data_IF_150716962917
#
_entry.id   IF_150716962917
#
_cell.length_a   1.000
_cell.length_b   1.000
_cell.length_c   1.000
_cell.angle_alpha   90.00
_cell.angle_beta   90.00
_cell.angle_gamma   90.00
#
_symmetry.space_group_name_H-M   'P 1'
#
loop_
_entity.id
_entity.type
_entity.pdbx_description
1 polymer ?
#
# COMPACT_ATOMS: atom_id res chain seq x y z
N UNK A 1 -1.58 1.09 -16.51
CA UNK A 1 -2.29 1.60 -16.36
C UNK A 1 -1.82 2.83 -16.01
N UNK A 2 -1.93 4.42 -16.91
CA UNK A 2 -1.62 5.77 -16.33
C UNK A 2 -2.33 5.84 -14.72
N UNK A 3 -1.64 6.99 -13.92
CA UNK A 3 -1.74 6.98 -13.06
C UNK A 3 -2.48 8.54 -13.37
N UNK A 4 -3.25 9.31 -12.67
CA UNK A 4 -3.89 10.71 -12.78
C UNK A 4 -3.24 11.30 -11.53
N UNK A 5 -2.04 11.95 -11.41
CA UNK A 5 -1.18 12.66 -10.98
C UNK A 5 -1.57 14.17 -10.43
N UNK A 6 -2.62 14.51 -11.61
CA UNK A 6 -3.43 16.06 -11.04
C UNK A 6 -3.97 15.43 -9.63
N UNK A 7 -4.22 14.56 -9.47
CA UNK A 7 -5.22 14.28 -8.05
C UNK A 7 -4.67 14.73 -6.64
N UNK A 8 -3.06 14.59 -7.00
CA UNK A 8 -1.75 15.02 -5.95
C UNK A 8 -2.24 16.20 -5.11
N UNK A 9 -2.80 17.24 -6.21
CA UNK A 9 -3.21 18.41 -5.63
C UNK A 9 -4.60 18.08 -4.16
N UNK A 10 -5.08 18.74 -3.84
CA UNK A 10 -5.61 18.61 -2.12
C UNK A 10 -6.48 20.16 -1.82
N UNK A 11 -7.41 20.47 -2.63
CA UNK A 11 -7.82 22.18 -2.25
C UNK A 11 -7.90 22.47 -0.99
N UNK A 12 -8.86 21.80 -0.74
CA UNK A 12 -8.75 22.36 1.10
C UNK A 12 -7.30 22.42 1.83
N UNK A 13 -6.31 22.23 1.26
CA UNK A 13 -5.24 21.78 2.27
C UNK A 13 -4.32 22.99 1.04
N UNK A 14 -4.21 23.63 0.25
CA UNK A 14 -3.51 24.32 -0.43
C UNK A 14 -4.03 25.47 -0.76
N UNK A 15 -4.71 26.31 0.28
CA UNK A 15 -5.53 27.31 -0.31
C UNK A 15 -4.95 28.87 -0.49
N UNK A 16 -3.60 28.86 -0.43
CA UNK A 16 -2.51 30.27 -0.20
C UNK A 16 -1.52 30.45 -1.03
N UNK A 17 -0.90 28.62 -1.25
CA UNK A 17 0.39 28.83 -2.17
C UNK A 17 0.44 26.95 -2.09
N UNK A 18 1.06 27.02 -3.54
CA UNK A 18 1.23 25.21 -4.17
C UNK A 18 2.06 24.69 -2.91
N UNK A 19 1.67 23.75 -2.40
CA UNK A 19 2.38 23.01 -0.97
C UNK A 19 3.06 21.77 -1.95
N UNK A 20 3.09 21.91 -2.94
CA UNK A 20 4.03 21.44 -3.95
C UNK A 20 4.66 21.99 -5.59
N UNK A 21 6.04 22.05 -5.66
CA UNK A 21 6.82 22.17 -6.62
C UNK A 21 7.14 21.29 -7.29
N UNK A 22 6.90 21.37 -8.88
CA UNK A 22 7.77 20.17 -10.16
C UNK A 22 9.07 20.31 -10.04
N UNK A 23 9.85 20.00 -10.70
CA UNK A 23 11.05 19.92 -10.86
C UNK A 23 10.86 19.44 -12.43
N UNK A 24 11.49 19.65 -13.41
CA UNK A 24 11.85 19.95 -14.82
C UNK A 24 12.92 20.02 -15.27
N UNK A 25 13.97 19.43 -15.54
CA UNK A 25 15.37 19.59 -16.03
C UNK A 25 16.14 20.28 -14.95
N UNK A 26 15.96 20.11 -14.10
CA UNK A 26 16.20 21.14 -13.15
C UNK A 26 16.33 22.59 -12.69
N UNK A 27 14.96 22.73 -13.26
CA UNK A 27 13.84 24.27 -12.90
C UNK A 27 12.58 24.12 -12.39
N UNK A 28 12.58 24.67 -11.34
CA UNK A 28 11.61 24.45 -10.40
C UNK A 28 10.24 26.05 -11.01
N UNK A 29 9.60 24.76 -10.97
CA UNK A 29 8.30 25.66 -11.75
C UNK A 29 6.94 25.70 -10.46
N UNK A 30 6.07 26.61 -10.19
CA UNK A 30 5.03 27.11 -9.48
C UNK A 30 4.06 26.12 -10.37
N UNK A 31 3.16 25.67 -9.94
CA UNK A 31 2.13 24.73 -10.38
C UNK A 31 0.90 25.53 -10.64
N UNK A 32 0.27 27.02 -10.51
CA UNK A 32 -0.46 27.51 -10.62
C UNK A 32 -0.88 27.81 -11.93
N UNK A 33 0.16 27.49 -12.73
CA UNK A 33 -0.88 27.07 -14.77
C UNK A 33 0.45 25.86 -15.15
N UNK A 34 -0.59 25.16 -15.75
CA UNK A 34 0.20 24.07 -16.73
C UNK A 34 -0.37 22.63 -17.16
N UNK A 35 -0.75 22.58 -18.41
CA UNK A 35 -0.77 21.30 -18.78
C UNK A 35 0.76 21.03 -18.85
N UNK A 36 1.18 20.17 -17.89
CA UNK A 36 3.03 19.88 -17.62
C UNK A 36 2.32 18.29 -18.25
N UNK A 37 3.25 18.20 -19.20
CA UNK A 37 3.00 16.86 -19.69
C UNK A 37 3.68 15.82 -18.56
N UNK A 38 3.20 15.13 -17.96
CA UNK A 38 3.52 13.93 -17.17
C UNK A 38 5.03 13.38 -17.53
N UNK A 39 5.22 12.83 -18.62
CA UNK A 39 6.61 12.61 -19.37
C UNK A 39 7.68 12.57 -18.87
N UNK A 40 8.07 14.18 -18.49
CA UNK A 40 9.38 15.19 -18.40
C UNK A 40 9.45 15.48 -16.79
N UNK A 41 8.39 14.65 -15.96
CA UNK A 41 8.48 15.19 -14.52
C UNK A 41 9.70 14.50 -13.67
N UNK A 42 10.94 14.74 -13.31
CA UNK A 42 12.46 14.49 -12.94
C UNK A 42 11.83 14.16 -11.21
N UNK A 43 11.25 14.83 -10.53
CA UNK A 43 11.19 14.92 -9.05
C UNK A 43 10.11 15.98 -8.65
N UNK A 44 9.05 16.13 -7.80
CA UNK A 44 8.07 16.66 -6.89
C UNK A 44 8.99 17.37 -5.68
N UNK A 45 8.53 17.89 -4.99
CA UNK A 45 8.65 18.64 -3.79
C UNK A 45 8.29 18.93 -2.83
N UNK A 46 7.87 18.81 -1.96
CA UNK A 46 6.97 19.75 -0.84
C UNK A 46 7.13 21.32 -0.52
N UNK A 47 6.92 22.54 -0.62
CA UNK A 47 7.04 24.08 -0.30
C UNK A 47 8.05 23.61 1.10
N UNK A 48 9.52 24.00 1.17
CA UNK A 48 10.19 24.27 2.25
C UNK A 48 10.77 22.81 2.65
N UNK A 49 10.74 21.75 2.05
CA UNK A 49 11.50 20.79 1.63
C UNK A 49 12.72 20.54 0.94
N UNK A 50 13.99 20.01 1.16
CA UNK A 50 14.92 19.67 0.51
C UNK A 50 14.53 18.40 -0.11
N UNK A 51 13.57 17.30 0.28
CA UNK A 51 13.21 15.82 0.06
C UNK A 51 12.61 15.74 -1.76
N UNK A 52 12.98 15.71 -2.76
CA UNK A 52 12.87 15.25 -3.95
C UNK A 52 12.31 14.02 -3.97
N UNK A 53 10.92 13.58 -4.33
CA UNK A 53 10.12 12.75 -4.58
C UNK A 53 10.14 12.43 -5.88
N UNK A 54 10.04 10.57 -6.97
CA UNK A 54 10.04 10.31 -7.56
C UNK A 54 8.17 9.94 -7.82
N UNK A 55 7.47 10.31 -8.59
CA UNK A 55 6.25 9.78 -8.89
C UNK A 55 6.27 8.83 -9.37
N UNK A 56 5.53 7.42 -9.51
CA UNK A 56 4.98 6.45 -10.63
C UNK A 56 4.08 6.90 -11.04
N UNK A 57 4.31 7.57 -12.66
CA UNK A 57 3.34 7.76 -13.40
C UNK A 57 1.95 6.54 -14.08
N UNK A 58 2.78 5.47 -13.43
CA UNK A 58 1.99 4.24 -14.16
C UNK A 58 1.79 2.96 -12.92
N UNK A 59 0.40 2.53 -12.60
CA UNK A 59 0.34 1.37 -11.98
C UNK A 59 1.40 0.10 -12.22
N UNK A 60 2.50 -0.04 -11.68
CA UNK A 60 3.62 -1.22 -11.91
C UNK A 60 3.55 -1.68 -10.55
N UNK A 61 4.60 -2.90 -10.98
CA UNK A 61 4.34 -4.26 -9.68
C UNK A 61 4.78 -3.83 -8.32
N UNK A 62 5.83 -2.88 -8.64
CA UNK A 62 6.75 -2.37 -6.80
C UNK A 62 5.41 -2.05 -6.47
N UNK A 63 4.86 -0.96 -7.21
CA UNK A 63 3.61 -0.39 -6.36
C UNK A 63 2.51 -0.74 -6.41
N UNK A 64 2.33 -1.71 -7.01
CA UNK A 64 0.89 -2.47 -6.69
C UNK A 64 1.47 -3.43 -4.64
N UNK A 65 2.81 -4.30 -5.33
CA UNK A 65 3.17 -4.89 -4.38
C UNK A 65 2.92 -3.75 -2.56
N UNK A 66 3.74 -2.65 -2.74
CA UNK A 66 3.70 -1.82 -1.66
C UNK A 66 2.11 -1.14 -1.03
N UNK A 67 1.03 -1.18 -2.21
CA UNK A 67 0.06 -0.92 -1.89
C UNK A 67 -0.79 -2.15 -1.24
N UNK A 68 -0.70 -2.98 -1.75
CA UNK A 68 -1.02 -4.06 -0.63
C UNK A 68 -0.76 -4.51 0.31
N UNK A 69 0.38 -3.89 0.85
CA UNK A 69 1.47 -3.60 2.11
C UNK A 69 0.65 -2.81 3.19
N UNK A 70 0.54 -1.39 2.71
CA UNK A 70 -0.51 -0.24 2.99
C UNK A 70 -1.64 -1.24 3.79
N UNK A 71 -2.06 -1.87 2.90
CA UNK A 71 -3.70 -2.05 2.99
C UNK A 71 -3.69 -3.02 4.22
N UNK A 72 -2.77 -4.00 4.22
CA UNK A 72 -2.64 -5.00 5.64
C UNK A 72 -2.22 -3.89 6.82
N UNK A 73 -0.89 -3.68 6.39
CA UNK A 73 -0.55 -3.38 8.01
C UNK A 73 -0.02 -1.71 8.03
N UNK A 74 -0.29 -1.33 7.22
CA UNK A 74 -0.34 0.03 6.95
C UNK A 74 -1.86 0.80 7.34
N UNK A 75 -1.04 2.18 7.60
CA UNK A 75 -2.55 2.78 8.25
C UNK A 75 -2.16 4.42 7.36
N UNK A 76 -2.74 5.38 6.67
CA UNK A 76 -2.83 6.46 6.32
C UNK A 76 -3.42 7.73 7.31
N UNK A 77 -2.83 8.35 8.16
CA UNK A 77 -3.57 9.48 9.05
C UNK A 77 -4.13 10.39 8.44
N UNK A 78 -5.19 11.20 8.89
CA UNK A 78 -5.86 11.81 8.44
C UNK A 78 -5.01 13.16 9.02
N UNK A 79 -4.55 14.41 7.52
CA UNK A 79 -3.90 15.65 8.52
C UNK A 79 -4.07 15.97 9.05
N UNK A 80 -3.05 16.02 10.31
CA UNK A 80 -3.30 16.85 11.88
C UNK A 80 -2.75 18.39 11.97
N UNK A 81 -3.23 19.53 11.98
CA UNK A 81 -2.99 20.51 11.99
C UNK A 81 -1.83 20.88 13.24
N UNK A 82 -0.35 21.21 12.45
CA UNK A 82 0.65 21.80 13.92
C UNK A 82 0.27 23.10 14.60
N UNK A 83 0.78 22.49 15.80
CA UNK A 83 0.84 23.90 16.51
C UNK A 83 1.63 24.82 16.02
N UNK A 84 2.70 25.04 15.42
CA UNK A 84 3.28 26.29 14.44
C UNK A 84 3.13 26.36 13.42
N UNK A 85 1.25 26.04 13.10
CA UNK A 85 1.01 26.06 11.56
C UNK A 85 1.20 24.83 10.79
N UNK A 86 0.21 24.54 9.45
CA UNK A 86 0.62 23.95 8.68
C UNK A 86 -0.47 22.56 9.60
N UNK A 87 0.36 21.41 8.42
CA UNK A 87 -0.28 20.37 8.64
C UNK A 87 0.87 18.92 8.35
N UNK A 88 0.62 17.84 9.67
CA UNK A 88 1.22 16.82 9.56
C UNK A 88 0.62 15.85 8.83
N UNK A 89 1.32 15.36 7.96
CA UNK A 89 1.49 14.37 6.94
C UNK A 89 2.01 12.55 7.34
N UNK A 90 1.27 11.36 7.51
CA UNK A 90 2.21 10.68 7.85
C UNK A 90 1.49 9.62 7.25
N UNK A 91 2.12 8.38 6.68
CA UNK A 91 1.85 7.03 6.46
C UNK A 91 2.58 6.03 7.20
N UNK A 92 2.37 5.09 7.98
CA UNK A 92 3.20 4.45 8.70
C UNK A 92 2.63 2.80 8.24
N UNK A 93 3.51 1.78 8.25
CA UNK A 93 3.49 0.16 7.70
C UNK A 93 4.57 0.08 9.12
N UNK A 94 3.68 -1.45 9.65
CA UNK A 94 4.36 -1.90 10.81
C UNK A 94 4.80 -3.28 10.24
N UNK A 95 5.63 -3.94 11.31
CA UNK A 95 6.37 -5.33 11.07
C UNK A 95 6.98 -5.50 11.56
N UNK A 96 7.16 -7.36 11.36
CA UNK A 96 8.61 -6.90 11.61
C UNK A 96 9.49 -6.60 10.97
N UNK A 97 11.36 -6.73 11.36
CA UNK A 97 12.24 -6.18 11.45
C UNK A 97 12.88 -6.09 9.45
N UNK A 98 13.25 -7.34 9.52
CA UNK A 98 13.53 -8.16 8.36
C UNK A 98 12.38 -7.76 7.02
N UNK A 99 11.06 -7.62 7.38
CA UNK A 99 9.81 -6.99 6.62
C UNK A 99 9.76 -5.65 6.22
N UNK A 100 10.07 -5.00 7.05
CA UNK A 100 10.30 -3.52 6.85
C UNK A 100 11.43 -2.97 6.72
N UNK A 101 12.83 -3.80 6.05
CA UNK A 101 13.82 -3.46 5.42
C UNK A 101 13.57 -3.62 4.22
N UNK A 102 12.74 -4.86 3.56
CA UNK A 102 12.41 -5.13 2.31
C UNK A 102 11.13 -4.26 1.56
N UNK A 103 10.07 -3.61 2.99
CA UNK A 103 9.54 -2.22 2.31
C UNK A 103 10.33 -0.57 2.10
N UNK A 104 11.38 -0.94 2.85
CA UNK A 104 12.03 0.45 2.66
C UNK A 104 13.19 0.69 1.40
N UNK A 105 13.72 -0.66 0.88
CA UNK A 105 14.38 -0.60 -0.45
C UNK A 105 13.16 -0.53 -1.12
N UNK A 106 11.70 -0.67 -1.47
CA UNK A 106 10.65 -1.13 -2.34
C UNK A 106 10.49 0.68 -2.43
N UNK A 107 10.21 1.72 -1.15
CA UNK A 107 10.05 2.84 -1.07
C UNK A 107 11.20 3.71 -1.69
N UNK A 108 12.46 3.14 -1.59
CA UNK A 108 13.65 3.90 -2.34
C UNK A 108 12.92 3.80 -3.84
N UNK A 109 13.04 2.31 -4.05
CA UNK A 109 12.84 1.85 -5.69
C UNK A 109 11.77 3.11 -6.50
N UNK A 110 10.74 3.21 -5.53
CA UNK A 110 9.10 3.75 -6.33
C UNK A 110 9.33 5.39 -6.01
N UNK A 111 10.02 5.98 -4.99
CA UNK A 111 9.67 7.33 -4.40
C UNK A 111 11.12 7.97 -4.69
N UNK A 112 12.45 7.32 -4.73
CA UNK A 112 13.77 7.79 -4.33
C UNK A 112 12.85 8.52 -2.79
N UNK A 113 12.42 7.76 -1.93
CA UNK A 113 12.68 7.85 -0.37
C UNK A 113 13.24 6.70 0.46
N UNK A 114 14.10 7.45 1.44
CA UNK A 114 14.39 6.62 2.39
C UNK A 114 13.98 7.09 3.63
N UNK A 115 12.86 5.91 3.97
CA UNK A 115 12.35 6.03 5.23
C UNK A 115 13.02 5.99 6.37
N UNK A 116 12.66 6.57 7.51
CA UNK A 116 13.05 5.88 9.25
C UNK A 116 12.40 4.86 9.87
N UNK A 117 13.23 4.23 10.02
CA UNK A 117 12.99 2.81 10.85
C UNK A 117 12.62 2.99 12.28
N UNK A 118 11.77 2.84 13.11
CA UNK A 118 11.79 2.83 14.51
C UNK A 118 11.62 1.34 14.99
N UNK A 119 11.65 1.16 16.37
CA UNK A 119 11.29 0.47 16.97
C UNK A 119 9.60 1.04 17.61
N UNK A 120 8.87 -0.27 17.66
CA UNK A 120 7.44 -0.16 18.34
C UNK A 120 7.69 -0.38 19.66
N UNK A 121 7.40 0.51 20.79
CA UNK A 121 7.37 0.44 22.11
C UNK A 121 6.61 -0.58 22.38
N UNK A 122 5.23 -0.75 21.35
CA UNK A 122 4.29 -1.53 22.36
C UNK A 122 3.97 -3.02 21.89
N UNK A 123 5.22 -3.27 21.21
CA UNK A 123 4.91 -4.79 20.55
C UNK A 123 6.74 -5.67 20.43
N UNK A 124 7.29 -6.39 21.31
CA UNK A 124 8.54 -6.79 20.84
C UNK A 124 8.68 -7.45 19.83
N UNK A 125 9.95 -7.06 19.18
CA UNK A 125 10.42 -7.37 17.89
C UNK A 125 9.22 -6.65 16.88
N UNK A 126 8.74 -5.74 17.13
CA UNK A 126 7.59 -5.07 16.08
C UNK A 126 8.55 -3.14 15.47
N UNK A 127 8.67 -3.03 14.65
CA UNK A 127 9.02 -2.02 13.88
C UNK A 127 8.27 -1.21 13.03
N UNK A 128 8.47 -0.04 12.38
CA UNK A 128 7.75 0.90 12.01
C UNK A 128 8.29 1.89 11.15
N UNK A 129 7.86 1.58 9.62
CA UNK A 129 8.60 2.88 8.56
C UNK A 129 7.18 3.96 9.24
N UNK A 130 8.02 5.37 9.74
CA UNK A 130 7.38 6.71 9.12
C UNK A 130 7.03 7.51 7.85
N UNK A 131 6.41 7.65 7.14
CA UNK A 131 6.35 8.25 5.62
C UNK A 131 5.75 9.67 6.10
N UNK A 132 6.80 10.57 6.62
CA UNK A 132 6.51 12.13 6.64
C UNK A 132 6.64 12.33 5.66
N UNK A 133 5.68 12.63 4.62
CA UNK A 133 6.10 13.29 3.02
C UNK A 133 4.37 13.67 2.50
N UNK A 134 4.15 14.66 2.69
CA UNK A 134 2.65 15.42 2.13
C UNK A 134 2.75 14.65 0.67
N UNK A 135 3.89 14.40 -0.19
CA UNK A 135 3.34 13.74 -1.84
C UNK A 135 3.30 12.40 -1.51
N UNK A 136 3.79 11.73 -0.90
CA UNK A 136 3.86 10.11 -0.68
C UNK A 136 2.07 9.93 0.27
N UNK A 137 1.84 10.86 1.26
CA UNK A 137 0.61 10.68 1.62
C UNK A 137 -0.25 11.08 0.40
N UNK A 138 -0.58 11.84 -0.02
CA UNK A 138 -1.63 12.73 -0.89
C UNK A 138 -1.68 11.40 -2.32
N UNK A 139 -0.51 11.17 -2.62
CA UNK A 139 -0.27 9.84 -3.48
C UNK A 139 -1.43 8.79 -3.46
N UNK A 140 -0.81 8.19 -1.68
CA UNK A 140 -2.05 7.01 -1.40
C UNK A 140 -3.35 7.39 -1.37
N UNK A 141 -3.16 8.69 -1.06
CA UNK A 141 -4.88 9.20 -0.61
C UNK A 141 -5.78 9.47 -1.53
N UNK A 142 -5.14 9.90 -3.03
CA UNK A 142 -5.94 10.77 -4.01
C UNK A 142 -5.82 10.20 -5.07
N UNK A 143 -4.31 9.67 -5.68
CA UNK A 143 -3.95 8.90 -6.43
C UNK A 143 -4.13 8.02 -6.76
N UNK A 144 -4.07 6.64 -5.83
CA UNK A 144 -4.57 5.34 -5.54
C UNK A 144 -5.94 5.44 -4.93
N UNK A 145 -6.02 6.51 -3.80
CA UNK A 145 -7.58 6.12 -3.67
C UNK A 145 -7.80 5.77 -2.28
N UNK A 146 -6.83 5.38 -1.38
CA UNK A 146 -6.80 5.01 -0.42
C UNK A 146 -7.57 5.74 0.38
N UNK A 147 -8.43 5.65 1.18
CA UNK A 147 -9.05 6.20 2.49
C UNK A 147 -8.50 6.14 3.72
N UNK A 148 -8.60 7.37 4.55
CA UNK A 148 -8.22 7.79 5.71
C UNK A 148 -8.95 6.55 6.70
N UNK A 149 -8.20 6.33 7.55
CA UNK A 149 -9.22 5.59 8.90
C UNK A 149 -9.35 4.14 8.62
N UNK A 150 -10.78 3.85 9.56
CA UNK A 150 -10.98 2.22 9.39
C UNK A 150 -11.55 1.85 7.75
N UNK A 151 -10.93 0.79 7.41
CA UNK A 151 -10.94 0.42 5.67
C UNK A 151 -12.56 -0.34 5.19
N UNK A 152 -13.43 0.00 5.75
CA UNK A 152 -14.91 -0.55 5.72
C UNK A 152 -15.69 -0.10 4.36
N UNK A 153 -15.79 -0.85 3.94
CA UNK A 153 -17.16 -1.37 2.42
C UNK A 153 -16.85 -0.30 1.00
N UNK A 154 -15.43 1.16 1.21
CA UNK A 154 -15.96 2.09 0.59
C UNK A 154 -14.61 2.11 -0.18
N UNK A 155 -14.11 0.97 -1.05
CA UNK A 155 -12.76 0.84 -1.28
C UNK A 155 -12.85 0.80 -3.01
N UNK A 156 -12.98 2.03 -3.69
CA UNK A 156 -13.14 1.20 -5.32
C UNK A 156 -11.29 1.14 -5.79
N UNK A 157 -10.36 1.29 -5.35
CA UNK A 157 -9.06 1.22 -5.53
C UNK A 157 -8.81 -0.59 -5.58
N UNK A 158 -9.27 -1.46 -5.12
CA UNK A 158 -9.09 -2.58 -5.77
C UNK A 158 -9.28 -2.64 -7.49
N UNK A 159 -10.38 -2.28 -7.94
CA UNK A 159 -10.57 -2.01 -9.40
C UNK A 159 -9.36 -1.54 -10.52
N UNK A 160 -8.45 -0.73 -9.76
CA UNK A 160 -7.53 -0.20 -10.56
C UNK A 160 -6.17 -1.67 -10.80
N UNK A 161 -6.38 -2.13 -9.71
CA UNK A 161 -5.20 -3.42 -9.65
C UNK A 161 -5.60 -4.89 -10.81
N UNK A 162 -7.39 -4.62 -10.70
CA UNK A 162 -7.64 -6.33 -10.96
C UNK A 162 -7.69 -6.10 -12.72
N UNK A 163 -6.68 -4.95 -13.39
CA UNK A 163 -6.76 -4.85 -14.47
C UNK A 163 -6.02 -5.45 -15.30
N UNK A 164 -4.57 -6.33 -14.66
CA UNK A 164 -3.67 -7.12 -15.06
C UNK A 164 -3.18 -8.01 -14.24
N UNK A 165 -3.21 -9.08 -14.78
CA UNK A 165 -2.64 -10.55 -14.08
C UNK A 165 -1.75 -10.31 -13.24
N UNK A 166 -0.45 -9.76 -13.73
CA UNK A 166 0.83 -9.71 -12.97
C UNK A 166 1.03 -8.64 -11.80
N UNK A 167 0.28 -7.72 -12.13
CA UNK A 167 -0.08 -6.65 -11.28
C UNK A 167 -1.04 -6.92 -10.00
N UNK A 168 -1.95 -7.26 -10.26
CA UNK A 168 -3.02 -8.19 -9.00
C UNK A 168 -2.24 -8.86 -8.42
N UNK A 169 -1.18 -9.79 -8.89
CA UNK A 169 -0.57 -11.07 -8.54
C UNK A 169 0.69 -10.38 -6.88
N UNK A 170 1.24 -9.18 -7.80
CA UNK A 170 2.20 -8.62 -6.88
C UNK A 170 1.40 -7.45 -5.73
N UNK A 171 0.26 -7.20 -6.19
CA UNK A 171 -0.69 -6.39 -4.84
C UNK A 171 -1.01 -7.70 -4.26
N UNK A 172 -1.69 -8.64 -4.33
CA UNK A 172 -1.64 -10.33 -3.30
C UNK A 172 -0.36 -10.71 -2.70
N UNK A 173 0.36 -10.87 -3.20
CA UNK A 173 1.42 -10.82 -2.86
C UNK A 173 2.23 -10.07 -1.31
N UNK A 174 1.81 -8.82 -1.62
CA UNK A 174 1.66 -7.47 -0.71
C UNK A 174 1.05 -7.56 0.45
N UNK A 175 -0.12 -8.16 -0.38
CA UNK A 175 -1.15 -7.85 1.30
C UNK A 175 -0.98 -9.01 1.90
N UNK A 176 -1.15 -10.67 1.12
CA UNK A 176 -0.57 -11.36 2.11
C UNK A 176 0.69 -12.05 2.82
N UNK A 177 1.44 -10.84 1.96
CA UNK A 177 3.25 -10.89 3.06
C UNK A 177 2.21 -10.18 4.60
N UNK A 178 1.28 -9.06 4.67
CA UNK A 178 0.83 -8.33 5.92
C UNK A 178 -0.11 -9.35 6.55
N UNK A 179 -1.62 -8.97 5.96
CA UNK A 179 -2.73 -10.00 6.60
C UNK A 179 -2.67 -11.32 6.36
N UNK A 180 -1.90 -12.23 5.22
CA UNK A 180 -1.91 -13.03 5.10
C UNK A 180 -1.19 -14.23 5.84
N UNK A 181 -1.16 -15.33 6.15
CA UNK A 181 -0.83 -16.37 6.88
C UNK A 181 -0.49 -17.55 5.84
N UNK A 182 0.52 -18.40 6.23
CA UNK A 182 1.22 -18.92 5.24
C UNK A 182 1.59 -20.23 6.34
N UNK A 183 1.36 -21.47 6.33
CA UNK A 183 1.39 -22.32 6.92
C UNK A 183 1.70 -23.98 6.08
N UNK A 184 2.56 -24.94 6.35
CA UNK A 184 1.96 -26.35 6.31
C UNK A 184 0.88 -26.84 5.86
N UNK A 185 0.30 -26.34 6.71
CA UNK A 185 -1.21 -26.69 6.55
C UNK A 185 -2.35 -25.95 5.64
N UNK A 186 -2.23 -24.61 5.17
CA UNK A 186 -3.09 -23.63 4.96
C UNK A 186 -2.54 -22.33 4.47
N UNK A 187 -2.92 -21.64 3.38
CA UNK A 187 -2.22 -20.38 3.56
C UNK A 187 -3.96 -19.34 3.75
N UNK A 188 -3.96 -18.71 4.45
CA UNK A 188 -4.83 -17.84 4.97
C UNK A 188 -4.46 -16.45 4.52
N UNK A 189 -6.07 -15.57 4.38
CA UNK A 189 -5.73 -14.50 4.64
C UNK A 189 -7.18 -13.47 5.67
N UNK A 190 -7.28 -12.61 6.65
CA UNK A 190 -7.70 -12.46 7.66
C UNK A 190 -7.97 -10.64 7.26
N UNK A 191 -9.56 -10.61 7.19
CA UNK A 191 -9.43 -9.33 7.10
C UNK A 191 -11.07 -8.83 8.31
N UNK A 192 -11.18 -7.53 8.80
CA UNK A 192 -12.53 -7.87 9.22
C UNK A 192 -13.32 -6.85 8.64
N UNK A 193 -13.37 -6.71 6.89
CA UNK A 193 -14.45 -6.64 5.97
C UNK A 193 -14.22 -7.71 5.11
N UNK A 194 -15.57 -8.33 5.13
CA UNK A 194 -16.19 -9.67 4.32
C UNK A 194 -16.17 -9.34 2.85
N UNK A 195 -16.62 -8.12 2.53
CA UNK A 195 -17.09 -7.72 1.04
C UNK A 195 -15.81 -7.87 0.61
N UNK A 196 -14.84 -7.03 0.99
CA UNK A 196 -13.69 -6.87 0.82
C UNK A 196 -13.03 -8.64 0.20
N UNK A 197 -13.18 -9.46 1.42
CA UNK A 197 -12.92 -10.70 0.99
C UNK A 197 -13.08 -11.32 -0.11
N UNK A 198 -14.48 -11.43 -0.26
CA UNK A 198 -15.22 -12.16 -1.24
C UNK A 198 -14.99 -11.20 -2.76
N UNK A 199 -14.36 -9.61 -2.84
CA UNK A 199 -13.77 -9.07 -3.71
C UNK A 199 -12.63 -9.77 -4.43
N UNK A 200 -12.13 -9.96 -3.00
CA UNK A 200 -10.29 -10.52 -3.27
C UNK A 200 -10.29 -12.11 -3.83
N UNK A 201 -11.00 -12.58 -3.08
CA UNK A 201 -11.18 -14.06 -3.50
C UNK A 201 -11.84 -14.18 -4.82
N UNK A 202 -12.80 -13.44 -5.47
CA UNK A 202 -13.38 -13.78 -6.95
C UNK A 202 -12.41 -12.75 -7.97
N UNK A 203 -11.75 -12.02 -7.60
CA UNK A 203 -10.52 -10.94 -8.64
C UNK A 203 -9.47 -12.53 -8.84
N UNK A 204 -9.03 -13.25 -7.66
CA UNK A 204 -7.92 -14.13 -7.22
C UNK A 204 -8.33 -15.30 -8.40
N UNK A 205 -9.60 -15.37 -8.68
CA UNK A 205 -9.87 -16.67 -9.27
C UNK A 205 -10.09 -16.31 -10.89
N UNK A 206 -10.29 -15.09 -11.02
CA UNK A 206 -10.55 -14.44 -12.24
C UNK A 206 -9.24 -14.13 -13.16
N UNK A 207 -8.15 -13.70 -12.36
CA UNK A 207 -7.02 -12.98 -12.74
C UNK A 207 -5.62 -14.05 -12.81
N UNK A 208 -5.57 -14.88 -11.72
CA UNK A 208 -4.67 -15.51 -11.16
C UNK A 208 -5.37 -17.35 -11.25
N UNK A 209 -6.58 -17.65 -11.78
CA UNK A 209 -7.11 -19.03 -11.14
C UNK A 209 -6.48 -19.33 -9.93
N UNK A 210 -6.46 -18.39 -8.97
CA UNK A 210 -6.57 -18.81 -7.66
C UNK A 210 -7.71 -19.04 -7.10
N UNK A 211 -8.36 -20.18 -6.66
CA UNK A 211 -9.35 -20.67 -5.69
C UNK A 211 -9.32 -21.04 -4.36
N UNK A 212 -9.88 -19.53 -3.66
CA UNK A 212 -10.11 -19.69 -2.35
C UNK A 212 -11.14 -20.46 -1.35
N UNK A 213 -11.22 -21.01 -0.16
CA UNK A 213 -12.20 -21.14 0.67
C UNK A 213 -12.87 -20.19 1.91
N UNK A 214 -13.95 -20.16 1.83
CA UNK A 214 -14.72 -18.84 2.52
C UNK A 214 -14.90 -17.73 1.84
N UNK A 215 -15.45 -16.72 2.50
CA UNK A 215 -14.98 -16.68 3.50
C UNK A 215 -15.83 -17.11 5.05
N UNK A 216 -14.83 -17.60 5.97
CA UNK A 216 -15.32 -18.19 7.56
C UNK A 216 -14.97 -17.32 8.05
N UNK A 217 -15.73 -17.36 9.40
CA UNK A 217 -15.53 -16.33 10.60
C UNK A 217 -14.79 -16.87 11.50
N UNK A 218 -13.62 -15.81 11.58
CA UNK A 218 -13.06 -15.97 12.65
C UNK A 218 -13.07 -15.11 14.23
N UNK A 219 -13.37 -16.57 15.08
CA UNK A 219 -13.62 -16.16 16.73
C UNK A 219 -12.27 -16.51 17.24
N UNK A 220 -12.16 -15.22 18.39
CA UNK A 220 -10.97 -15.74 19.70
C UNK A 220 -11.45 -16.17 20.07
N UNK A 221 -10.62 -17.23 21.10
CA UNK A 221 -10.90 -17.69 22.31
C UNK A 221 -11.71 -16.30 23.58
N UNK A 222 -12.74 -16.85 23.89
CA UNK A 222 -14.42 -16.30 24.07
C UNK A 222 -14.97 -15.48 23.30
N UNK A 223 -15.27 -16.39 21.70
CA UNK A 223 -16.36 -15.96 20.70
C UNK A 223 -16.84 -14.82 20.18
N UNK A 224 -15.10 -14.16 20.74
CA UNK A 224 -15.64 -12.58 19.71
C UNK A 224 -15.24 -12.91 18.53
N UNK A 225 -16.07 -11.98 17.41
CA UNK A 225 -15.64 -12.04 15.63
C UNK A 225 -14.41 -10.81 15.54
N UNK A 226 -13.43 -11.72 15.25
CA UNK A 226 -11.95 -11.09 15.15
C UNK A 226 -12.06 -10.90 13.40
N UNK A 227 -12.75 -10.84 13.22
CA UNK A 227 -12.76 -11.03 11.52
C UNK A 227 -13.00 -12.31 10.70
N UNK A 228 -12.94 -11.97 9.33
CA UNK A 228 -13.20 -13.18 8.36
C UNK A 228 -12.04 -13.79 7.92
N UNK A 229 -12.01 -14.84 7.61
CA UNK A 229 -10.80 -15.51 6.58
C UNK A 229 -10.96 -16.03 5.62
N UNK A 230 -10.46 -15.78 4.34
CA UNK A 230 -10.45 -16.90 3.08
C UNK A 230 -9.22 -18.01 3.39
N UNK A 231 -9.15 -19.20 2.45
CA UNK A 231 -7.69 -20.26 3.02
C UNK A 231 -7.91 -20.78 1.61
N UNK A 232 -6.86 -21.41 1.34
CA UNK A 232 -6.35 -22.80 0.63
C UNK A 232 -5.75 -23.70 1.25
N UNK A 233 -6.27 -24.82 1.03
CA UNK A 233 -5.41 -25.65 2.24
C UNK A 233 -5.38 -27.41 1.39
N UNK A 234 -5.67 -27.19 0.22
CA UNK A 234 -5.19 -28.31 -0.63
C UNK A 234 -4.16 -27.98 -1.03
N UNK A 235 -2.60 -28.90 -0.95
CA UNK A 235 -1.01 -28.64 -0.98
C UNK A 235 -0.68 -28.42 -2.12
N UNK A 236 -1.63 -29.04 -3.16
CA UNK A 236 -1.40 -28.42 -4.62
C UNK A 236 -2.12 -26.90 -5.43
N UNK A 237 -2.75 -26.62 -4.88
CA UNK A 237 -3.36 -25.40 -5.06
C UNK A 237 -2.70 -24.46 -4.03
N UNK A 238 -2.12 -24.87 -2.88
CA UNK A 238 -1.12 -23.82 -2.28
C UNK A 238 0.44 -24.04 -2.60
N UNK A 239 0.84 -24.68 -3.53
CA UNK A 239 2.08 -24.77 -4.56
C UNK A 239 1.77 -23.92 -5.74
N UNK A 240 0.34 -24.22 -6.13
CA UNK A 240 0.30 -22.79 -7.75
C UNK A 240 0.27 -21.63 -6.60
N UNK A 241 -0.40 -21.85 -5.53
CA UNK A 241 -0.42 -20.03 -5.28
C UNK A 241 0.82 -19.48 -4.92
N UNK A 242 1.72 -20.15 -4.44
CA UNK A 242 3.40 -19.73 -4.10
C UNK A 242 4.17 -19.47 -5.08
N UNK A 243 3.82 -20.27 -6.53
CA UNK A 243 4.34 -19.81 -7.93
C UNK A 243 3.90 -18.96 -8.38
N UNK A 244 2.51 -18.35 -8.04
CA UNK A 244 1.91 -17.48 -9.26
C UNK A 244 2.11 -16.18 -8.54
N UNK A 245 1.65 -16.10 -7.17
CA UNK A 245 1.98 -15.10 -6.31
C UNK A 245 3.60 -14.98 -5.53
N UNK A 246 4.19 -13.66 -6.06
CA UNK A 246 5.61 -13.56 -5.69
C UNK A 246 5.79 -12.98 -4.73
N UNK A 247 5.27 -13.81 -3.57
CA UNK A 247 5.54 -13.20 -2.06
C UNK A 247 7.05 -12.99 -2.09
N UNK A 248 7.42 -11.90 -1.30
CA UNK A 248 8.90 -10.97 -1.23
C UNK A 248 9.43 -11.76 0.55
N UNK A 249 8.11 -11.56 1.41
CA UNK A 249 9.21 -11.81 3.27
C UNK A 249 8.38 -13.14 3.56
N UNK A 250 7.11 -14.00 3.20
CA UNK A 250 6.57 -15.33 3.82
C UNK A 250 6.94 -16.62 3.04
N UNK A 251 7.42 -16.32 1.97
CA UNK A 251 7.70 -17.42 1.18
C UNK A 251 8.81 -17.79 1.91
N UNK A 252 9.60 -17.92 2.65
CA UNK A 252 10.83 -18.24 2.93
C UNK A 252 11.34 -20.03 3.83
N UNK A 253 9.53 -19.77 4.12
CA UNK A 253 10.34 -21.45 5.80
C UNK A 253 9.20 -22.55 4.95
N UNK A 254 8.23 -22.49 4.03
CA UNK A 254 7.71 -23.78 3.68
C UNK A 254 8.83 -24.73 3.13
N UNK A 255 9.06 -25.56 4.25
CA UNK A 255 9.71 -26.82 3.22
C UNK A 255 8.58 -27.79 2.91
N UNK A 256 8.09 -28.34 1.36
CA UNK A 256 7.42 -29.12 0.95
C UNK A 256 7.70 -30.77 1.58
#
# INVERSE_FOLDING_TARGET
MKLDLSKIHYPKYDSKTPSIAILNNGEENKLDNFEIYLEDIIGIRAHGSSKVIKLPTCLNKELAYLTGVILGDGSIAKPIKRKKGGFYWSVRITGEYEYIKIVSKILFKIFNYIPLIYPDKRRENSWYIALNSLIIHRFFNRVIGIKFGAKNGKTSWLENFCRNKDVFGCFLAGFTDSDGYVSKNYIGIIQKDKKFLEKLKMKSYELLNINFNGPYVNRKICNEIVGWIITINNKNKMKEFLETVPMRYKNRNIIY
#
